data_IF_159674727454
#
_entry.id   IF_159674727454
#
_cell.length_a   1.000
_cell.length_b   1.000
_cell.length_c   1.000
_cell.angle_alpha   90.00
_cell.angle_beta   90.00
_cell.angle_gamma   90.00
#
_symmetry.space_group_name_H-M   'P 1'
#
loop_
_entity.id
_entity.type
_entity.pdbx_description
1 polymer ?
#
# COMPACT_ATOMS: atom_id res chain seq x y z
N UNK A 1 -18.17 -5.23 0.54
CA UNK A 1 -16.79 -4.85 1.19
C UNK A 1 -16.73 -3.82 1.03
N UNK A 2 -15.62 -3.07 1.96
CA UNK A 2 -15.14 -1.59 2.12
C UNK A 2 -14.76 -0.47 0.77
N UNK A 3 -14.97 0.25 0.85
CA UNK A 3 -14.37 1.17 0.15
C UNK A 3 -13.72 1.87 1.00
N UNK A 4 -12.31 2.00 -0.20
CA UNK A 4 -10.79 2.35 0.62
C UNK A 4 -10.24 3.60 -0.53
N UNK A 5 -9.52 4.47 0.01
CA UNK A 5 -8.23 5.40 -0.27
C UNK A 5 -7.35 4.60 -0.39
N UNK A 6 -6.46 4.48 -1.59
CA UNK A 6 -5.00 3.96 -1.24
C UNK A 6 -4.57 5.58 -1.24
N UNK A 7 -3.62 6.22 -0.74
CA UNK A 7 -3.04 7.26 -0.80
C UNK A 7 -1.92 7.16 -1.38
N UNK A 8 -0.97 7.49 -2.47
CA UNK A 8 0.37 7.26 -3.00
C UNK A 8 1.16 8.67 -2.96
N UNK A 9 2.32 8.39 -1.92
CA UNK A 9 3.43 8.88 -1.46
C UNK A 9 4.49 9.13 -2.22
N UNK A 10 5.31 10.11 -2.31
CA UNK A 10 6.59 10.12 -2.61
C UNK A 10 6.92 9.32 -4.07
N UNK A 11 7.76 8.42 -3.55
CA UNK A 11 8.23 7.54 -5.19
C UNK A 11 6.70 6.70 -5.71
N UNK A 12 5.87 6.19 -5.20
CA UNK A 12 4.55 5.87 -5.68
C UNK A 12 4.22 6.65 -6.54
N UNK A 13 3.69 7.94 -6.02
CA UNK A 13 2.71 9.27 -6.25
C UNK A 13 3.51 9.57 -7.79
N UNK A 14 5.01 9.53 -8.07
CA UNK A 14 6.08 9.97 -9.02
C UNK A 14 5.85 8.80 -10.05
N UNK A 15 5.86 7.45 -9.80
CA UNK A 15 5.82 6.46 -10.82
C UNK A 15 4.47 6.19 -11.30
N UNK A 16 3.53 5.94 -10.58
CA UNK A 16 2.14 6.07 -11.00
C UNK A 16 1.41 7.05 -11.23
N UNK A 17 1.74 8.18 -11.04
CA UNK A 17 1.17 9.49 -11.53
C UNK A 17 0.18 9.93 -11.26
N UNK A 18 -0.23 9.24 -10.38
CA UNK A 18 -1.86 9.64 -9.42
C UNK A 18 -1.08 9.96 -7.36
N UNK A 19 -2.36 10.73 -7.56
CA UNK A 19 -2.14 11.22 -6.03
C UNK A 19 -3.26 9.94 -5.04
N UNK A 20 -4.15 9.36 -4.90
CA UNK A 20 -4.75 7.97 -4.84
C UNK A 20 -5.60 7.75 -5.90
N UNK A 21 -5.93 6.06 -5.72
CA UNK A 21 -7.16 5.29 -6.13
C UNK A 21 -7.85 5.00 -5.42
N UNK A 22 -9.34 4.76 -5.63
CA UNK A 22 -10.25 4.42 -4.81
C UNK A 22 -10.48 2.68 -5.35
N UNK A 23 -10.29 1.80 -4.26
CA UNK A 23 -10.82 0.67 -4.01
C UNK A 23 -12.10 -0.25 -3.15
N UNK A 24 -12.20 -1.58 -3.38
CA UNK A 24 -13.05 -2.30 -2.86
C UNK A 24 -12.53 -3.17 -2.21
N UNK A 25 -11.84 -3.44 -0.89
CA UNK A 25 -11.36 -4.81 -0.31
C UNK A 25 -12.82 -4.89 1.23
N UNK A 26 -11.98 -6.01 1.59
CA UNK A 26 -11.64 -6.46 2.90
C UNK A 26 -10.95 -6.34 3.74
N UNK A 27 -9.39 -6.60 3.30
CA UNK A 27 -8.58 -6.09 3.57
C UNK A 27 -7.42 -5.79 3.19
N UNK A 28 -6.70 -5.04 4.00
CA UNK A 28 -4.95 -4.60 3.33
C UNK A 28 -4.68 -4.93 2.40
N UNK A 29 -4.67 -6.62 2.57
CA UNK A 29 -3.77 -7.18 1.25
C UNK A 29 -4.78 -7.01 -0.08
N UNK A 30 -6.19 -7.14 -0.07
CA UNK A 30 -7.24 -7.12 -0.93
C UNK A 30 -6.75 -5.58 -1.78
N UNK A 31 -6.17 -4.73 -0.89
CA UNK A 31 -6.55 -3.37 -1.80
C UNK A 31 -5.02 -3.66 -2.33
N UNK A 32 -4.29 -3.90 -1.64
CA UNK A 32 -2.59 -3.92 -2.32
C UNK A 32 -2.29 -5.10 -3.56
N UNK A 33 -3.16 -6.26 -3.26
CA UNK A 33 -3.02 -6.99 -4.44
C UNK A 33 -3.96 -6.58 -5.73
N UNK A 34 -4.81 -5.78 -5.80
CA UNK A 34 -5.55 -5.15 -6.89
C UNK A 34 -4.62 -3.76 -7.65
N UNK A 35 -4.01 -3.19 -6.37
CA UNK A 35 -3.01 -2.21 -6.82
C UNK A 35 -2.09 -2.72 -7.62
N UNK A 36 -0.83 -4.13 -7.19
CA UNK A 36 -0.46 -4.67 -7.93
C UNK A 36 -0.56 -5.04 -9.25
N UNK A 37 -1.55 -5.86 -9.26
CA UNK A 37 -2.51 -6.22 -10.25
C UNK A 37 -2.48 -4.90 -11.73
N UNK A 38 -2.28 -3.89 -11.53
CA UNK A 38 -2.46 -2.74 -12.45
C UNK A 38 -1.38 -2.48 -12.74
N UNK A 39 -0.66 -1.97 -11.23
CA UNK A 39 0.71 -0.96 -11.75
C UNK A 39 2.11 -1.66 -11.11
N UNK A 40 2.15 -2.98 -11.15
CA UNK A 40 3.13 -3.99 -10.91
C UNK A 40 4.51 -3.50 -11.31
N UNK A 41 4.26 -3.37 -12.78
CA UNK A 41 5.24 -3.28 -13.88
C UNK A 41 6.26 -1.72 -13.89
N UNK A 42 5.08 -1.07 -13.62
CA UNK A 42 5.80 0.68 -13.07
C UNK A 42 6.40 0.81 -11.58
N UNK A 43 6.36 -0.06 -11.01
CA UNK A 43 7.33 -0.16 -9.57
C UNK A 43 8.62 -1.02 -10.14
N UNK A 44 9.75 -0.01 -9.24
CA UNK A 44 11.24 -1.28 -9.57
C UNK A 44 11.35 -1.95 -8.59
N UNK A 45 11.75 -3.50 -8.88
CA UNK A 45 11.65 -4.40 -8.17
C UNK A 45 12.30 -4.72 -6.92
N UNK A 46 13.20 -3.22 -6.99
CA UNK A 46 14.02 -3.34 -5.53
C UNK A 46 13.06 -3.00 -4.63
N UNK A 47 11.48 -2.68 -4.55
CA UNK A 47 10.39 -2.51 -3.28
C UNK A 47 10.08 -3.96 -3.29
N UNK A 48 10.32 -4.89 -3.47
CA UNK A 48 9.70 -6.20 -2.94
C UNK A 48 10.63 -7.30 -2.32
N UNK A 49 9.87 -7.63 -1.51
CA UNK A 49 10.81 -9.02 -1.25
C UNK A 49 10.88 -10.15 -2.18
N UNK A 50 11.38 -10.54 -2.75
CA UNK A 50 11.16 -11.87 -3.56
C UNK A 50 10.48 -13.15 -2.98
N UNK A 51 11.65 -13.35 -1.68
CA UNK A 51 10.43 -14.33 -1.08
C UNK A 51 8.82 -14.60 -0.03
N UNK A 52 8.57 -13.43 0.02
CA UNK A 52 7.29 -12.92 0.51
C UNK A 52 6.63 -12.49 -0.67
N UNK A 53 7.07 -12.42 -1.56
CA UNK A 53 6.01 -11.92 -2.63
C UNK A 53 4.97 -10.37 -1.99
N UNK A 54 5.89 -9.83 -1.09
CA UNK A 54 4.87 -8.57 -0.67
C UNK A 54 6.12 -7.31 -1.01
N UNK A 55 5.80 -6.08 -0.49
CA UNK A 55 6.67 -4.74 -0.23
C UNK A 55 7.92 -4.94 0.65
N UNK A 56 8.79 -4.90 0.61
CA UNK A 56 9.72 -5.01 1.26
C UNK A 56 9.85 -4.05 2.88
N UNK A 57 10.94 -4.58 3.70
CA UNK A 57 10.38 -3.77 5.18
C UNK A 57 10.39 -2.40 5.21
N UNK A 58 11.28 -1.67 3.79
CA UNK A 58 11.24 0.04 3.73
C UNK A 58 9.75 0.66 3.27
N UNK A 59 8.90 -0.15 3.06
CA UNK A 59 7.42 0.80 2.40
C UNK A 59 6.89 0.80 3.37
N UNK A 60 6.06 1.86 3.58
CA UNK A 60 5.16 1.84 4.92
C UNK A 60 3.64 1.70 4.27
N UNK A 61 3.05 1.08 4.88
CA UNK A 61 1.72 0.87 4.60
C UNK A 61 1.13 1.41 6.01
N UNK A 62 0.16 2.70 6.12
CA UNK A 62 -0.52 3.08 7.27
C UNK A 62 -2.01 2.91 6.95
N UNK A 63 -2.69 2.65 7.56
CA UNK A 63 -4.05 2.44 8.00
C UNK A 63 -4.76 4.07 8.70
N UNK A 64 -5.30 4.69 8.26
CA UNK A 64 -5.32 6.00 9.41
C UNK A 64 -4.68 6.74 9.64
N UNK A 65 -3.31 6.51 9.31
CA UNK A 65 -1.84 7.09 9.43
C UNK A 65 -1.38 5.93 11.22
N UNK A 66 -1.21 4.72 10.88
CA UNK A 66 -1.22 3.71 11.93
C UNK A 66 -0.52 2.77 11.06
N UNK A 67 0.94 2.39 11.17
CA UNK A 67 1.17 1.20 10.03
C UNK A 67 0.77 0.06 10.61
N UNK A 68 0.51 -0.63 9.39
CA UNK A 68 0.01 -2.20 9.83
C UNK A 68 0.24 -3.08 10.48
N UNK A 69 1.91 -2.72 10.23
CA UNK A 69 2.63 -3.95 11.24
C UNK A 69 2.57 -3.76 12.58
N UNK A 70 1.89 -2.58 13.27
CA UNK A 70 1.50 -3.40 14.53
C UNK A 70 -0.25 -3.56 15.12
N UNK A 71 -0.46 -3.83 13.26
CA UNK A 71 -2.22 -4.16 13.05
C UNK A 71 -1.82 -5.86 12.97
N UNK A 72 -3.13 -6.08 12.06
CA UNK A 72 -2.46 -6.95 11.50
C UNK A 72 -1.78 -7.69 9.50
N UNK A 73 -1.11 -6.86 9.87
CA UNK A 73 -0.69 -6.50 8.27
C UNK A 73 -1.66 -6.81 6.69
N UNK A 74 -0.62 -7.29 6.20
CA UNK A 74 -1.86 -7.53 5.24
C UNK A 74 -3.25 -8.08 5.71
N UNK A 75 -3.58 -8.86 6.91
CA UNK A 75 -4.82 -9.27 7.37
C UNK A 75 -5.78 -8.40 7.91
N UNK A 76 -5.19 -7.01 8.45
CA UNK A 76 -5.84 -6.01 8.89
C UNK A 76 -7.25 -5.89 8.19
N UNK A 77 -8.35 -6.06 8.91
CA UNK A 77 -9.70 -5.36 8.09
C UNK A 77 -9.81 -4.13 8.01
N UNK A 78 -10.60 -3.91 6.94
CA UNK A 78 -11.34 -2.60 6.42
C UNK A 78 -12.35 -2.16 6.76
N UNK A 79 -12.97 -0.82 6.54
CA UNK A 79 -14.09 -0.19 6.52
C UNK A 79 -14.27 0.73 6.21
N UNK A 80 -15.33 1.02 5.33
CA UNK A 80 -15.83 2.21 4.67
C UNK A 80 -15.50 3.70 4.97
N UNK A 81 -14.82 4.23 4.16
CA UNK A 81 -14.21 5.63 4.25
C UNK A 81 -12.63 5.66 4.57
N UNK A 82 -11.85 4.11 5.10
CA UNK A 82 -10.58 4.01 5.77
C UNK A 82 -10.23 4.44 4.43
N UNK A 83 -8.64 5.10 4.80
CA UNK A 83 -7.38 5.52 4.18
C UNK A 83 -6.26 5.43 4.51
N UNK A 84 -5.89 4.17 3.59
CA UNK A 84 -4.50 3.80 3.42
C UNK A 84 -3.64 4.20 2.99
N UNK A 85 -2.56 4.86 3.55
CA UNK A 85 -0.63 5.54 2.46
C UNK A 85 0.29 4.10 2.49
N UNK A 86 0.39 4.47 1.29
CA UNK A 86 1.70 4.12 0.50
C UNK A 86 3.15 4.70 0.27
N UNK A 87 4.15 4.37 0.76
CA UNK A 87 5.42 5.51 1.20
C UNK A 87 6.06 5.09 1.11
N UNK A 88 7.52 4.85 0.52
CA UNK A 88 8.88 4.36 1.08
C UNK A 88 9.49 5.22 2.09
N UNK A 89 9.73 4.37 3.15
CA UNK A 89 10.49 5.01 4.36
C UNK A 89 12.00 5.41 3.83
N UNK A 90 12.52 6.86 3.95
CA UNK A 90 13.88 7.01 3.27
C UNK A 90 14.99 7.20 5.02
N UNK A 91 15.59 6.36 4.81
CA UNK A 91 16.94 6.33 5.56
C UNK A 91 16.99 7.46 6.04
N UNK A 92 16.77 7.44 7.60
CA UNK A 92 17.17 8.81 8.32
C UNK A 92 15.92 9.77 8.19
N UNK A 93 14.98 9.14 7.97
CA UNK A 93 13.89 10.55 7.45
C UNK A 93 13.07 9.46 8.97
#
# INVERSE_FOLDING_TARGET
MAKVRLNLLNIFQLRINQKSIDYNGKTVGDIISQFLSEYRDKLDDELFDVKKKEFNAQILILLNGRNIKYLKNYKTNLKDGDELYLSYALAGG
#
